data_IF_456536265418
#
_entry.id   IF_456536265418
#
_cell.length_a   1.000
_cell.length_b   1.000
_cell.length_c   1.000
_cell.angle_alpha   90.00
_cell.angle_beta   90.00
_cell.angle_gamma   90.00
#
_symmetry.space_group_name_H-M   'P 1'
#
loop_
_entity.id
_entity.type
_entity.pdbx_description
1 polymer ?
#
# COMPACT_ATOMS: atom_id res chain seq x y z
N UNK A 1 40.72 29.83 33.55
CA UNK A 1 41.59 28.73 32.51
C UNK A 1 40.38 27.57 32.83
N UNK A 2 40.24 26.85 34.10
CA UNK A 2 39.00 26.00 34.28
C UNK A 2 37.80 26.30 33.38
N UNK A 3 37.08 27.41 33.91
CA UNK A 3 36.05 27.50 32.66
C UNK A 3 35.84 27.95 31.24
N UNK A 4 36.99 27.93 30.79
CA UNK A 4 37.10 28.32 29.16
C UNK A 4 37.17 26.62 28.43
N UNK A 5 37.46 26.04 29.18
CA UNK A 5 37.72 24.51 28.97
C UNK A 5 36.46 23.92 29.20
N UNK A 6 36.02 24.28 29.95
CA UNK A 6 34.49 23.90 30.28
C UNK A 6 33.44 23.79 29.43
N UNK A 7 33.43 25.34 29.32
CA UNK A 7 32.88 25.91 27.96
C UNK A 7 32.66 25.37 26.75
N UNK A 8 33.82 25.37 26.30
CA UNK A 8 34.35 24.31 24.65
C UNK A 8 33.99 23.30 24.73
N UNK A 9 34.17 22.50 26.27
CA UNK A 9 33.95 20.75 25.59
C UNK A 9 32.09 20.98 25.88
N UNK A 10 31.66 21.58 26.86
CA UNK A 10 29.75 21.48 26.80
C UNK A 10 29.22 21.89 25.28
N UNK A 11 29.87 22.96 24.16
CA UNK A 11 29.72 23.44 22.97
C UNK A 11 30.30 22.43 22.01
N UNK A 12 31.25 21.56 21.98
CA UNK A 12 31.23 20.35 21.32
C UNK A 12 30.50 19.30 21.10
N UNK A 13 29.76 18.76 22.98
CA UNK A 13 29.11 18.19 23.16
C UNK A 13 28.13 18.27 22.63
N UNK A 14 27.41 19.52 22.66
CA UNK A 14 26.15 20.04 22.18
C UNK A 14 26.23 20.00 20.47
N UNK A 15 26.94 20.22 19.81
CA UNK A 15 26.94 20.35 18.61
C UNK A 15 27.18 19.20 17.83
N UNK A 16 27.98 18.02 18.53
CA UNK A 16 28.08 16.22 18.07
C UNK A 16 26.70 16.01 17.99
N UNK A 17 25.91 16.55 19.54
CA UNK A 17 24.53 15.95 19.39
C UNK A 17 23.63 16.57 18.58
N UNK A 18 23.94 17.79 18.21
CA UNK A 18 22.59 18.14 16.99
C UNK A 18 22.92 17.53 15.35
N UNK A 19 24.00 16.55 15.34
CA UNK A 19 24.51 16.64 14.22
C UNK A 19 24.12 15.26 14.32
N UNK A 20 23.61 14.60 15.29
CA UNK A 20 23.49 13.24 15.44
C UNK A 20 21.67 13.15 15.46
N UNK A 21 21.13 14.08 14.71
CA UNK A 21 19.63 14.37 14.76
C UNK A 21 19.16 13.92 13.34
N UNK A 22 20.07 14.34 11.99
CA UNK A 22 19.68 14.93 10.67
C UNK A 22 20.18 13.36 10.19
N UNK A 23 20.11 11.87 10.50
CA UNK A 23 20.89 11.23 9.78
C UNK A 23 19.76 9.56 9.75
N UNK A 24 18.58 9.29 9.95
CA UNK A 24 18.22 8.46 9.86
C UNK A 24 17.99 7.71 8.11
N UNK A 25 18.37 7.20 7.74
CA UNK A 25 18.44 6.47 6.76
C UNK A 25 16.99 6.01 6.17
N UNK A 26 16.26 6.54 5.42
CA UNK A 26 15.25 6.37 4.88
C UNK A 26 14.76 4.36 3.82
N UNK A 27 15.11 3.67 5.20
CA UNK A 27 14.87 2.38 4.44
C UNK A 27 13.51 1.36 4.82
N UNK A 28 12.41 1.84 3.57
CA UNK A 28 11.58 0.59 3.40
C UNK A 28 10.41 0.90 2.79
N UNK A 29 10.78 2.10 1.34
CA UNK A 29 9.88 2.09 0.50
C UNK A 29 9.60 1.07 -0.48
N UNK A 30 10.54 0.35 -1.01
CA UNK A 30 10.85 -0.31 -1.91
C UNK A 30 9.41 -1.82 -2.66
N UNK A 31 8.73 -2.50 -1.59
CA UNK A 31 8.00 -3.50 -1.85
C UNK A 31 7.15 -2.95 -2.35
N UNK A 32 5.98 -1.87 -1.66
CA UNK A 32 4.69 -1.80 -2.23
C UNK A 32 4.53 -1.01 -3.79
N UNK A 33 6.06 -0.36 -3.91
CA UNK A 33 5.83 0.33 -5.11
C UNK A 33 6.43 -0.87 -6.09
N UNK A 34 6.82 -1.83 -5.85
CA UNK A 34 7.35 -2.96 -6.55
C UNK A 34 6.12 -3.99 -7.15
N UNK A 35 4.97 -3.98 -6.54
CA UNK A 35 3.72 -4.41 -6.67
C UNK A 35 3.26 -4.19 -7.37
N UNK A 36 2.96 -3.16 -7.92
CA UNK A 36 2.02 -1.52 -8.76
C UNK A 36 2.82 -1.65 -10.37
N UNK A 37 3.91 -1.82 -10.03
CA UNK A 37 4.85 -1.44 -11.57
C UNK A 37 4.46 -2.93 -12.68
N UNK A 38 3.44 -3.94 -12.08
CA UNK A 38 3.21 -4.87 -13.44
C UNK A 38 1.72 -4.58 -13.71
N UNK A 39 1.14 -3.80 -13.56
CA UNK A 39 -0.28 -3.70 -14.10
C UNK A 39 -0.63 -2.58 -14.90
N UNK A 40 -1.16 -2.23 -16.16
CA UNK A 40 -1.58 -1.30 -16.84
C UNK A 40 -2.96 -1.29 -15.89
N UNK A 41 -2.51 0.34 -14.61
CA UNK A 41 -3.58 0.47 -13.91
C UNK A 41 -4.91 1.50 -15.07
N UNK A 42 -5.25 0.84 -15.84
CA UNK A 42 -6.86 1.00 -16.22
C UNK A 42 -7.75 1.27 -15.46
N UNK A 43 -7.91 2.06 -14.67
CA UNK A 43 -9.04 2.82 -13.69
C UNK A 43 -10.40 1.77 -14.22
N UNK A 44 -11.09 1.41 -13.83
CA UNK A 44 -12.30 0.46 -14.12
C UNK A 44 -12.87 1.53 -14.51
N UNK A 45 -13.44 2.00 -15.74
CA UNK A 45 -14.55 2.86 -15.96
C UNK A 45 -15.73 2.61 -15.66
N UNK A 46 -16.99 3.52 -15.49
CA UNK A 46 -18.22 3.41 -14.73
C UNK A 46 -18.90 2.18 -15.47
N UNK A 47 -18.84 1.70 -16.91
CA UNK A 47 -19.70 0.68 -17.58
C UNK A 47 -19.00 -0.56 -16.92
N UNK A 48 -17.82 -0.62 -16.88
CA UNK A 48 -17.55 -2.13 -16.06
C UNK A 48 -17.38 -2.24 -14.67
N UNK A 49 -17.36 -1.12 -13.91
CA UNK A 49 -18.07 -1.16 -12.71
C UNK A 49 -19.15 -1.70 -12.63
N UNK A 50 -20.50 -1.13 -13.59
CA UNK A 50 -21.71 -1.11 -13.25
C UNK A 50 -22.08 -2.92 -13.84
N UNK A 51 -21.22 -3.31 -14.70
CA UNK A 51 -20.91 -4.97 -15.37
C UNK A 51 -20.76 -5.86 -14.94
N UNK A 52 -19.61 -5.31 -13.04
CA UNK A 52 -19.51 -6.41 -12.38
C UNK A 52 -20.43 -6.20 -11.17
N UNK A 53 -21.40 -5.48 -10.96
CA UNK A 53 -21.68 -5.11 -9.73
C UNK A 53 -23.47 -6.29 -10.19
N UNK A 54 -24.14 -5.78 -11.34
CA UNK A 54 -24.63 -6.74 -11.98
C UNK A 54 -24.26 -8.52 -11.80
N UNK A 55 -23.53 -8.39 -12.15
CA UNK A 55 -22.79 -9.94 -12.26
C UNK A 55 -22.61 -10.17 -11.03
N UNK A 56 -22.47 -9.55 -9.92
CA UNK A 56 -22.13 -9.81 -8.48
C UNK A 56 -23.87 -10.40 -7.70
N UNK A 57 -24.66 -9.16 -7.77
CA UNK A 57 -26.30 -9.11 -7.60
C UNK A 57 -26.81 -10.59 -8.16
N UNK A 58 -25.87 -11.05 -9.33
CA UNK A 58 -26.95 -12.05 -10.07
C UNK A 58 -26.61 -13.65 -10.06
N UNK A 59 -25.42 -13.29 -9.76
CA UNK A 59 -24.11 -14.49 -9.27
C UNK A 59 -23.73 -15.15 -8.24
N UNK A 60 -23.65 -13.52 -7.36
CA UNK A 60 -22.87 -14.26 -5.81
C UNK A 60 -23.91 -14.56 -4.90
N UNK A 61 -24.54 -15.52 -4.40
CA UNK A 61 -25.21 -15.81 -3.35
C UNK A 61 -25.38 -15.60 -2.30
N UNK A 62 -24.72 -14.31 -1.93
CA UNK A 62 -24.83 -13.71 -0.44
C UNK A 62 -24.49 -12.02 -1.21
N UNK A 63 -25.39 -11.56 -0.01
CA UNK A 63 -24.99 -10.08 0.17
C UNK A 63 -23.76 -9.34 1.02
N UNK A 64 -23.51 -11.09 1.61
CA UNK A 64 -22.22 -10.97 2.75
C UNK A 64 -21.47 -12.28 2.24
N UNK A 65 -20.81 -12.27 0.89
CA UNK A 65 -19.86 -12.96 0.53
C UNK A 65 -18.56 -12.89 1.35
N UNK A 66 -18.46 -13.25 2.74
CA UNK A 66 -17.44 -13.36 3.45
C UNK A 66 -16.19 -14.45 2.76
N UNK A 67 -15.20 -13.84 2.01
CA UNK A 67 -14.30 -14.97 1.54
C UNK A 67 -13.43 -13.92 1.59
N UNK A 68 -11.93 -14.56 1.92
CA UNK A 68 -10.72 -13.91 2.12
C UNK A 68 -10.74 -13.01 0.89
N UNK A 69 -9.50 -11.89 0.69
CA UNK A 69 -9.63 -11.39 -0.46
C UNK A 69 -8.85 -11.66 -1.51
N UNK A 70 -9.25 -11.37 -2.22
CA UNK A 70 -7.85 -11.66 -3.76
C UNK A 70 -7.35 -10.48 -4.47
N UNK A 71 -6.33 -10.50 -4.85
CA UNK A 71 -5.16 -9.57 -5.56
C UNK A 71 -5.04 -10.16 -6.76
N UNK A 72 -5.45 -8.87 -7.77
CA UNK A 72 -4.51 -8.82 -9.32
C UNK A 72 -3.29 -8.40 -8.85
N UNK A 73 -2.64 -9.27 -10.05
CA UNK A 73 -0.83 -8.71 -10.17
C UNK A 73 -1.03 -7.34 -11.13
N UNK A 74 -1.63 -6.94 -11.33
CA UNK A 74 -2.01 -5.31 -11.37
C UNK A 74 -2.30 -4.31 -10.45
N UNK A 75 -2.62 -4.55 -9.22
CA UNK A 75 -2.73 -3.76 -7.87
C UNK A 75 -3.81 -3.87 -7.70
N UNK A 76 -5.26 -4.12 -8.22
CA UNK A 76 -6.57 -4.24 -7.83
C UNK A 76 -6.80 -5.68 -7.08
N UNK A 77 -7.55 -4.86 -5.94
CA UNK A 77 -8.13 -5.61 -4.61
C UNK A 77 -9.59 -6.31 -5.09
N UNK A 78 -10.06 -7.14 -4.80
CA UNK A 78 -11.51 -7.72 -4.78
C UNK A 78 -11.54 -8.51 -3.51
N UNK A 79 -13.06 -7.90 -2.97
CA UNK A 79 -13.77 -8.48 -1.58
C UNK A 79 -13.98 -9.84 -1.49
N UNK A 80 -14.01 -10.60 -2.40
CA UNK A 80 -13.57 -12.12 -2.60
C UNK A 80 -13.32 -12.40 -4.26
N UNK A 81 -13.41 -13.94 -3.92
CA UNK A 81 -13.00 -14.41 -5.19
C UNK A 81 -14.63 -14.51 -6.06
N UNK A 82 -15.57 -14.44 -5.78
CA UNK A 82 -17.09 -14.19 -6.69
C UNK A 82 -16.79 -12.79 -7.46
N UNK A 83 -16.54 -11.68 -6.99
CA UNK A 83 -16.66 -10.75 -7.32
C UNK A 83 -15.27 -10.47 -8.32
N UNK A 84 -14.02 -11.22 -8.06
CA UNK A 84 -12.67 -11.21 -9.02
C UNK A 84 -13.51 -12.18 -10.35
N UNK A 85 -14.12 -13.15 -10.04
CA UNK A 85 -14.76 -14.04 -11.16
C UNK A 85 -16.05 -12.96 -12.05
N UNK A 86 -16.31 -12.12 -11.50
CA UNK A 86 -17.04 -11.04 -11.93
C UNK A 86 -16.71 -9.97 -12.92
N UNK A 87 -15.22 -9.81 -12.17
CA UNK A 87 -14.44 -8.60 -13.54
C UNK A 87 -13.98 -9.72 -14.44
N UNK A 88 -13.48 -11.02 -13.96
CA UNK A 88 -12.61 -11.48 -15.62
C UNK A 88 -14.67 -11.55 -16.38
N UNK A 89 -15.44 -11.92 -16.24
CA UNK A 89 -16.49 -11.68 -17.23
C UNK A 89 -16.72 -10.21 -17.85
N UNK A 90 -16.26 -9.33 -16.67
CA UNK A 90 -16.44 -8.09 -17.51
C UNK A 90 -14.96 -7.60 -18.43
N UNK A 91 -14.23 -8.86 -18.79
CA UNK A 91 -12.80 -8.33 -19.55
C UNK A 91 -11.56 -8.22 -18.74
N UNK A 92 -12.03 -8.37 -17.54
CA UNK A 92 -10.73 -8.38 -16.59
C UNK A 92 -9.60 -9.83 -16.62
N UNK A 93 -8.16 -9.46 -17.59
CA UNK A 93 -7.65 -10.74 -17.73
C UNK A 93 -6.51 -10.61 -16.60
N UNK A 94 -5.95 -9.87 -15.56
CA UNK A 94 -4.95 -9.96 -14.59
C UNK A 94 -4.91 -11.14 -13.85
N UNK A 95 -3.74 -11.63 -13.71
CA UNK A 95 -3.52 -12.90 -12.84
C UNK A 95 -4.04 -12.70 -11.51
N UNK A 96 -4.65 -13.75 -10.60
CA UNK A 96 -4.51 -13.66 -9.14
C UNK A 96 -3.50 -14.21 -8.89
N UNK A 97 -2.93 -12.99 -7.55
CA UNK A 97 -1.48 -12.91 -6.72
C UNK A 97 -1.99 -13.25 -5.70
N UNK A 98 -0.93 -13.47 -4.35
CA UNK A 98 -1.08 -13.51 -3.09
C UNK A 98 -1.07 -11.64 -2.57
N UNK A 99 -2.21 -11.51 -1.81
CA UNK A 99 -2.57 -10.33 -1.32
C UNK A 99 -1.71 -9.59 -0.61
N UNK A 100 -1.17 -8.69 -1.19
CA UNK A 100 0.23 -8.08 0.23
C UNK A 100 -0.36 -7.52 1.28
N UNK A 101 0.51 -8.02 2.33
CA UNK A 101 -0.15 -7.79 3.90
C UNK A 101 -1.06 -6.40 3.77
N UNK A 102 -1.71 -6.26 5.00
CA UNK A 102 -2.39 -5.03 5.31
C UNK A 102 -1.60 -3.56 5.40
N UNK A 103 -0.68 -3.97 6.08
CA UNK A 103 0.57 -3.13 6.82
C UNK A 103 1.06 -2.20 5.36
N UNK A 104 1.32 -2.67 4.24
CA UNK A 104 1.96 -2.26 3.02
C UNK A 104 1.08 -1.41 2.37
N UNK A 105 -0.30 -1.00 3.25
CA UNK A 105 -1.10 -0.07 2.35
C UNK A 105 -1.76 1.39 3.11
N UNK A 106 -1.05 1.65 4.28
CA UNK A 106 -1.60 1.77 5.83
C UNK A 106 -1.03 2.89 6.64
N UNK A 107 0.65 3.28 5.58
CA UNK A 107 1.78 4.37 5.78
C UNK A 107 1.56 5.48 4.71
N UNK A 108 0.59 5.17 4.09
CA UNK A 108 0.41 7.16 3.15
C UNK A 108 0.46 8.08 4.10
N UNK A 109 -0.71 8.26 4.74
CA UNK A 109 -1.40 8.77 5.88
C UNK A 109 -1.44 9.26 7.19
N UNK A 110 -0.12 8.78 8.22
CA UNK A 110 0.13 9.29 9.10
C UNK A 110 1.33 9.30 9.60
N UNK A 111 1.70 10.29 9.45
CA UNK A 111 2.52 11.28 10.63
C UNK A 111 1.75 12.91 10.65
N UNK A 112 1.42 13.62 11.43
CA UNK A 112 1.72 14.97 11.51
C UNK A 112 2.80 15.31 11.81
#
# INVERSE_FOLDING_TARGET
MKYVVAVTLVMTVLVALFIQLEAAPAASGKAVRDWMKGGTNVPFDESVKASIKSCFKKNCKSKRVTGPRVCGADGKRFKNSCKLTCARMSGYTSKQVACPPETAATLADADE
#
